data_IF_454479794784
#
_entry.id   IF_454479794784
#
_cell.length_a   1.000
_cell.length_b   1.000
_cell.length_c   1.000
_cell.angle_alpha   90.00
_cell.angle_beta   90.00
_cell.angle_gamma   90.00
#
_symmetry.space_group_name_H-M   'P 1'
#
loop_
_entity.id
_entity.type
_entity.pdbx_description
1 polymer ?
#
# COMPACT_ATOMS: atom_id res chain seq x y z
N UNK A 1 -18.48 48.04 3.06
CA UNK A 1 -17.69 48.13 4.00
C UNK A 1 -17.49 46.22 5.06
N UNK A 2 -17.52 45.28 3.59
CA UNK A 2 -17.86 43.93 4.17
C UNK A 2 -16.85 43.04 3.22
N UNK A 3 -16.11 44.10 2.64
CA UNK A 3 -14.62 42.93 1.29
C UNK A 3 -13.78 42.50 1.88
N UNK A 4 -13.29 42.93 3.76
CA UNK A 4 -12.59 41.84 4.29
C UNK A 4 -12.79 40.68 4.83
N UNK A 5 -14.03 40.66 5.29
CA UNK A 5 -14.69 39.10 5.33
C UNK A 5 -14.97 38.08 4.42
N UNK A 6 -15.00 38.64 3.45
CA UNK A 6 -14.77 37.74 1.88
C UNK A 6 -13.40 36.85 2.03
N UNK A 7 -13.04 37.75 1.59
CA UNK A 7 -11.14 37.59 1.68
C UNK A 7 -10.60 36.77 2.51
N UNK A 8 -11.08 37.25 3.86
CA UNK A 8 -10.53 36.25 4.88
C UNK A 8 -11.08 34.70 4.89
N UNK A 9 -12.72 34.61 4.54
CA UNK A 9 -13.10 33.38 4.14
C UNK A 9 -12.78 32.68 3.05
N UNK A 10 -12.54 33.37 1.66
CA UNK A 10 -12.15 32.73 0.90
C UNK A 10 -10.50 32.54 1.01
N UNK A 11 -9.77 32.79 1.35
CA UNK A 11 -8.23 32.89 1.86
C UNK A 11 -8.04 31.52 2.65
N UNK A 12 -8.88 31.53 3.70
CA UNK A 12 -9.15 30.69 4.44
C UNK A 12 -9.63 28.87 4.03
N UNK A 13 -10.32 29.40 3.02
CA UNK A 13 -10.96 27.71 2.27
C UNK A 13 -9.45 27.56 1.56
N UNK A 14 -8.86 28.57 0.97
CA UNK A 14 -7.80 28.18 -0.33
C UNK A 14 -6.48 27.45 0.70
N UNK A 15 -6.26 28.23 2.02
CA UNK A 15 -5.06 27.46 3.12
C UNK A 15 -6.06 25.86 3.00
N UNK A 16 -7.43 25.82 3.37
CA UNK A 16 -7.63 24.30 4.13
C UNK A 16 -8.00 23.98 2.87
N UNK A 17 -8.13 24.16 1.41
CA UNK A 17 -8.12 23.73 0.30
C UNK A 17 -6.48 22.76 0.16
N UNK A 18 -5.26 24.26 -0.04
CA UNK A 18 -3.52 23.53 0.17
C UNK A 18 -3.62 23.31 1.03
N UNK A 19 -3.63 23.02 2.40
CA UNK A 19 -3.60 21.74 3.55
C UNK A 19 -3.67 20.53 2.76
N UNK A 20 -5.16 20.29 2.60
CA UNK A 20 -5.87 18.86 1.82
C UNK A 20 -4.95 18.25 1.07
N UNK A 21 -4.69 19.36 -0.09
CA UNK A 21 -4.01 18.60 -1.21
C UNK A 21 -2.41 18.85 -0.56
N UNK A 22 -1.98 19.27 0.28
CA UNK A 22 -0.41 19.37 0.86
C UNK A 22 -0.58 17.42 1.75
N UNK A 23 -1.47 17.53 2.04
CA UNK A 23 -1.83 16.06 2.72
C UNK A 23 -1.98 14.61 1.93
N UNK A 24 -2.08 15.07 0.52
CA UNK A 24 -2.43 13.86 -0.66
C UNK A 24 -1.32 13.53 -0.90
N UNK A 25 -0.36 12.41 -0.38
CA UNK A 25 1.07 12.50 -0.78
C UNK A 25 0.56 10.60 -1.05
N UNK A 26 0.05 10.15 -2.12
CA UNK A 26 0.13 8.69 -2.08
C UNK A 26 1.37 8.34 -2.17
N UNK A 27 1.58 7.22 -1.52
CA UNK A 27 2.94 6.50 -1.54
C UNK A 27 2.69 5.28 -2.12
N UNK A 28 2.76 4.29 -2.82
CA UNK A 28 2.81 3.19 -3.24
C UNK A 28 3.43 2.73 -4.97
N UNK A 29 3.97 1.62 -4.51
CA UNK A 29 5.12 1.09 -5.67
C UNK A 29 4.34 0.91 -6.82
N UNK A 30 3.32 0.20 -6.84
CA UNK A 30 2.06 -0.46 -7.49
C UNK A 30 1.21 1.08 -7.24
N UNK A 31 0.48 1.73 -7.76
CA UNK A 31 -0.62 2.88 -7.56
C UNK A 31 -1.92 1.72 -7.25
N UNK A 32 -2.51 1.95 -6.53
CA UNK A 32 -3.99 1.64 -6.20
C UNK A 32 -4.67 0.07 -6.88
N UNK A 33 -4.76 0.71 -8.63
CA UNK A 33 -5.28 -0.12 -9.40
C UNK A 33 -4.60 -1.53 -9.52
N UNK A 34 -2.82 -1.04 -9.49
CA UNK A 34 -2.60 -2.51 -10.09
C UNK A 34 -2.80 -2.96 -8.54
N UNK A 35 -2.45 -2.93 -7.71
CA UNK A 35 -3.34 -4.00 -5.70
C UNK A 35 -4.32 -4.42 -6.32
N UNK A 36 -5.35 -3.87 -6.87
CA UNK A 36 -6.61 -4.06 -6.61
C UNK A 36 -6.57 -5.54 -8.48
N UNK A 37 -5.97 -5.20 -9.14
CA UNK A 37 -5.49 -5.98 -10.46
C UNK A 37 -5.41 -7.33 -9.68
N UNK A 38 -3.88 -7.20 -9.15
CA UNK A 38 -3.39 -8.65 -8.86
C UNK A 38 -4.51 -9.51 -8.05
N UNK A 39 -5.79 -8.67 -7.05
CA UNK A 39 -6.66 -9.37 -6.29
C UNK A 39 -7.57 -10.16 -7.25
N UNK A 40 -8.05 -9.24 -8.33
CA UNK A 40 -9.16 -9.52 -9.36
C UNK A 40 -8.44 -10.34 -10.25
N UNK A 41 -7.35 -10.83 -10.67
CA UNK A 41 -7.02 -11.97 -11.38
C UNK A 41 -6.46 -13.27 -11.10
N UNK A 42 -6.27 -13.15 -9.53
CA UNK A 42 -6.07 -14.07 -8.89
C UNK A 42 -7.64 -14.33 -8.03
N UNK A 43 -8.47 -13.96 -8.52
CA UNK A 43 -10.03 -13.79 -7.61
C UNK A 43 -10.32 -15.36 -8.02
N UNK A 44 -11.18 -15.26 -9.14
CA UNK A 44 -11.78 -16.30 -9.50
C UNK A 44 -11.47 -17.82 -9.67
N UNK A 45 -10.50 -17.78 -9.57
CA UNK A 45 -9.65 -19.08 -10.10
C UNK A 45 -8.51 -19.32 -8.93
N UNK A 46 -8.18 -18.89 -7.33
CA UNK A 46 -7.07 -19.13 -6.90
C UNK A 46 -7.94 -18.74 -5.38
N UNK A 47 -8.11 -17.46 -5.01
CA UNK A 47 -8.90 -17.15 -4.16
C UNK A 47 -10.12 -17.15 -3.30
N UNK A 48 -11.17 -17.45 -4.52
CA UNK A 48 -12.90 -17.33 -3.94
C UNK A 48 -12.74 -18.88 -3.77
N UNK A 49 -12.06 -19.97 -4.37
CA UNK A 49 -11.90 -21.39 -4.38
C UNK A 49 -11.35 -21.80 -3.24
N UNK A 50 -10.35 -20.97 -2.61
CA UNK A 50 -9.97 -21.01 -1.35
C UNK A 50 -10.65 -20.93 -0.48
N UNK A 51 -11.57 -19.34 -0.42
CA UNK A 51 -11.74 -18.83 0.25
C UNK A 51 -13.24 -20.06 0.79
N UNK A 52 -14.03 -20.03 0.20
CA UNK A 52 -15.13 -21.41 0.23
C UNK A 52 -14.69 -22.67 0.56
N UNK A 53 -13.33 -23.04 -0.08
CA UNK A 53 -12.98 -24.75 0.69
C UNK A 53 -12.60 -24.44 2.05
N UNK A 54 -12.20 -23.54 2.78
CA UNK A 54 -12.24 -22.96 4.18
C UNK A 54 -13.25 -22.71 5.19
N UNK A 55 -14.44 -22.28 4.37
CA UNK A 55 -15.36 -21.49 5.10
C UNK A 55 -17.00 -21.90 3.55
N UNK A 56 -16.93 -23.17 3.99
CA UNK A 56 -18.42 -23.58 3.08
C UNK A 56 -19.28 -23.12 2.85
N UNK A 57 -20.16 -22.79 2.30
CA UNK A 57 -21.93 -22.65 2.65
C UNK A 57 -21.71 -20.95 2.38
N UNK A 58 -20.61 -20.41 1.94
CA UNK A 58 -20.91 -18.50 1.66
C UNK A 58 -22.14 -18.01 1.10
N UNK A 59 -22.59 -17.10 1.18
CA UNK A 59 -24.02 -16.59 0.17
C UNK A 59 -23.05 -15.78 -0.44
N UNK A 60 -23.89 -15.13 -1.93
CA UNK A 60 -23.59 -14.24 -2.87
C UNK A 60 -22.76 -13.05 -2.13
N UNK A 61 -23.78 -12.19 -1.20
CA UNK A 61 -23.43 -11.33 -0.57
C UNK A 61 -21.86 -11.10 0.71
N UNK A 62 -22.07 -12.22 1.01
CA UNK A 62 -20.69 -12.74 1.95
C UNK A 62 -19.56 -12.62 1.18
N UNK A 63 -19.49 -13.54 0.03
CA UNK A 63 -18.55 -13.86 -1.28
C UNK A 63 -18.26 -12.37 -1.73
N UNK A 64 -19.23 -11.32 -1.69
CA UNK A 64 -19.19 -9.73 -1.68
C UNK A 64 -18.41 -9.17 -1.21
N UNK A 65 -18.51 -9.28 0.11
CA UNK A 65 -17.80 -8.69 1.70
C UNK A 65 -16.60 -9.34 1.89
N UNK A 66 -16.22 -10.56 1.53
CA UNK A 66 -14.83 -10.90 1.30
C UNK A 66 -14.35 -10.58 0.01
N UNK A 67 -15.07 -10.43 -1.02
CA UNK A 67 -13.90 -9.64 -1.94
C UNK A 67 -13.54 -7.87 -1.01
N UNK A 68 -14.22 -7.85 -0.99
CA UNK A 68 -14.01 -6.40 -0.27
C UNK A 68 -13.11 -5.70 1.01
N UNK A 69 -13.07 -7.02 1.57
CA UNK A 69 -11.75 -7.42 2.29
C UNK A 69 -10.32 -7.77 1.86
N UNK A 70 -10.79 -8.62 0.72
CA UNK A 70 -9.28 -8.32 -0.11
C UNK A 70 -8.93 -7.30 -0.64
N UNK A 71 -9.67 -6.43 -0.87
CA UNK A 71 -9.05 -5.20 -1.53
C UNK A 71 -8.87 -4.36 -0.70
N UNK A 72 -9.27 -4.27 0.32
CA UNK A 72 -8.73 -3.40 1.82
C UNK A 72 -7.36 -3.75 2.04
N UNK A 73 -6.74 -5.28 2.23
CA UNK A 73 -6.09 -6.38 2.72
C UNK A 73 -5.01 -5.37 1.37
N UNK A 74 -5.19 -5.59 0.07
CA UNK A 74 -4.05 -5.26 -1.15
C UNK A 74 -3.71 -4.04 -0.69
N UNK A 75 -4.20 -2.92 0.28
CA UNK A 75 -3.91 -1.53 0.18
C UNK A 75 -3.59 -1.28 1.65
N UNK A 76 -3.81 -1.92 2.65
CA UNK A 76 -3.52 -1.89 3.80
C UNK A 76 -1.92 -1.27 4.32
N UNK A 77 -0.75 -1.69 3.72
CA UNK A 77 0.19 -1.50 4.20
C UNK A 77 0.11 0.04 3.89
N UNK A 78 -0.42 0.61 2.76
CA UNK A 78 -0.45 2.27 2.58
C UNK A 78 -0.70 3.18 3.50
N UNK A 79 -1.62 2.49 4.39
CA UNK A 79 -2.64 3.15 4.82
C UNK A 79 -2.00 4.70 5.61
N UNK A 80 -0.99 4.02 6.17
CA UNK A 80 -0.29 5.47 6.95
C UNK A 80 0.34 6.74 6.24
N UNK A 81 0.54 6.29 4.68
CA UNK A 81 0.41 7.35 3.04
C UNK A 81 -0.82 8.35 3.33
N UNK A 82 -1.94 8.03 3.63
CA UNK A 82 -3.15 8.63 3.09
C UNK A 82 -3.40 9.63 5.06
N UNK A 83 -3.84 10.49 4.22
CA UNK A 83 -4.20 11.63 5.11
C UNK A 83 -4.82 11.28 6.78
N UNK A 84 -4.28 11.55 7.70
CA UNK A 84 -4.33 11.56 9.39
C UNK A 84 -3.77 9.80 9.11
N UNK A 85 -3.12 9.14 8.61
CA UNK A 85 -2.60 8.18 8.80
C UNK A 85 -0.59 8.54 9.24
N UNK A 86 -0.53 7.36 9.93
CA UNK A 86 1.37 7.60 10.39
C UNK A 86 1.83 6.96 9.40
N UNK A 87 2.98 7.84 9.40
CA UNK A 87 4.31 7.23 8.39
C UNK A 87 4.92 5.72 8.73
N UNK A 88 5.17 6.02 10.46
CA UNK A 88 5.68 4.58 11.03
C UNK A 88 4.86 3.47 10.92
N UNK A 89 3.40 3.79 11.03
CA UNK A 89 2.54 2.60 10.23
C UNK A 89 3.43 2.02 9.46
N UNK A 90 2.96 2.70 8.59
CA UNK A 90 3.58 2.09 6.64
C UNK A 90 4.74 1.69 6.89
N UNK A 91 5.45 2.40 7.24
CA UNK A 91 7.11 2.30 7.16
C UNK A 91 7.12 0.63 8.21
N UNK A 92 6.83 0.37 9.02
CA UNK A 92 6.72 -1.24 9.52
C UNK A 92 6.52 -2.20 8.80
N UNK A 93 5.38 -1.95 8.25
CA UNK A 93 4.42 -2.88 7.52
C UNK A 93 5.10 -2.91 6.37
N UNK A 94 6.57 -2.01 5.05
CA UNK A 94 7.10 -1.95 4.25
C UNK A 94 8.15 -2.60 4.49
N UNK A 95 9.00 -2.39 5.74
CA UNK A 95 10.85 -2.20 5.82
C UNK A 95 11.05 -2.95 7.02
N UNK A 96 9.86 -3.65 7.84
CA UNK A 96 10.42 -4.17 9.29
C UNK A 96 9.15 -5.26 9.27
N UNK A 97 10.10 -6.44 9.51
CA UNK A 97 9.24 -7.84 10.21
C UNK A 97 7.82 -7.96 8.83
N UNK A 98 8.44 -7.70 7.73
CA UNK A 98 7.25 -7.68 6.49
C UNK A 98 6.40 -8.94 6.16
N UNK A 99 7.12 -9.68 6.00
CA UNK A 99 6.40 -11.31 5.84
C UNK A 99 5.76 -12.23 7.17
N UNK A 100 6.77 -11.73 8.61
CA UNK A 100 5.86 -12.03 9.82
C UNK A 100 4.38 -11.24 10.46
N UNK A 101 4.14 -9.97 9.28
CA UNK A 101 3.06 -8.85 9.88
C UNK A 101 2.15 -10.37 8.70
N UNK A 102 2.37 -10.64 7.79
CA UNK A 102 1.77 -11.29 6.92
C UNK A 102 1.40 -12.74 7.31
N UNK A 103 2.18 -13.45 8.03
CA UNK A 103 1.73 -14.52 8.44
C UNK A 103 1.17 -14.97 9.75
N UNK A 104 0.80 -13.59 10.52
CA UNK A 104 0.23 -13.09 11.98
C UNK A 104 -1.29 -12.94 11.42
N UNK A 105 -1.78 -12.29 10.06
CA UNK A 105 -2.79 -12.16 9.86
C UNK A 105 -3.15 -13.48 9.78
N UNK A 106 -2.71 -14.42 8.49
CA UNK A 106 -2.92 -15.64 8.31
C UNK A 106 -3.80 -16.34 9.75
N UNK A 107 -2.89 -16.36 10.68
CA UNK A 107 -2.45 -17.04 11.58
C UNK A 107 -4.01 -16.69 12.62
N UNK A 108 -3.90 -15.75 12.69
CA UNK A 108 -5.35 -14.62 13.40
C UNK A 108 -6.69 -14.91 13.11
N UNK A 109 -6.28 -14.99 11.75
CA UNK A 109 -7.72 -14.72 10.86
C UNK A 109 -8.45 -15.88 11.14
N UNK A 110 -9.61 -15.82 11.46
CA UNK A 110 -10.69 -16.56 12.42
C UNK A 110 -12.42 -16.46 11.33
N UNK A 111 -12.30 -15.48 10.49
CA UNK A 111 -13.34 -15.33 9.65
C UNK A 111 -13.19 -15.40 7.89
N UNK A 112 -14.35 -15.57 7.05
CA UNK A 112 -13.82 -15.55 5.90
C UNK A 112 -13.34 -14.30 5.55
N UNK A 113 -13.64 -13.47 6.17
CA UNK A 113 -13.56 -11.87 5.80
C UNK A 113 -12.13 -11.33 6.57
N UNK A 114 -11.48 -11.91 7.63
CA UNK A 114 -10.49 -11.54 8.16
C UNK A 114 -9.39 -12.84 7.01
N UNK A 115 -9.65 -13.97 6.53
CA UNK A 115 -8.76 -14.74 5.79
C UNK A 115 -8.84 -14.07 4.08
N UNK A 116 -9.47 -13.24 4.18
CA UNK A 116 -9.55 -12.36 2.81
C UNK A 116 -9.19 -11.13 2.59
N UNK A 117 -8.71 -10.77 3.75
CA UNK A 117 -8.55 -9.63 4.24
C UNK A 117 -6.48 -9.90 4.27
N UNK A 118 -5.94 -11.13 5.20
CA UNK A 118 -4.94 -11.42 4.79
C UNK A 118 -4.28 -12.16 3.06
N UNK A 119 -5.43 -12.37 2.19
CA UNK A 119 -4.98 -12.91 1.12
C UNK A 119 -4.42 -11.59 0.59
N UNK A 120 -5.36 -10.09 0.19
CA UNK A 120 -4.90 -9.04 0.25
C UNK A 120 -4.08 -8.76 0.49
N UNK A 121 -3.22 -8.76 2.11
CA UNK A 121 -2.35 -8.04 2.20
C UNK A 121 -0.84 -8.86 1.40
N UNK A 122 -1.18 -10.33 1.43
CA UNK A 122 0.06 -10.91 0.60
C UNK A 122 0.04 -10.80 -0.69
N UNK A 123 -1.33 -10.16 -1.31
CA UNK A 123 -1.32 -9.48 -2.65
C UNK A 123 -0.08 -8.37 -2.76
N UNK A 124 -0.56 -7.61 -1.82
CA UNK A 124 0.38 -6.36 -1.47
C UNK A 124 1.90 -6.55 -1.61
N UNK A 125 2.03 -7.31 -0.26
CA UNK A 125 3.60 -8.10 -0.37
C UNK A 125 4.25 -8.39 -1.76
N UNK A 126 3.69 -9.16 -2.23
CA UNK A 126 3.80 -9.75 -3.91
C UNK A 126 3.91 -8.52 -4.79
N UNK A 127 3.17 -7.47 -4.51
CA UNK A 127 3.16 -6.49 -5.68
C UNK A 127 4.21 -5.45 -5.56
N UNK A 128 4.64 -5.65 -4.05
CA UNK A 128 5.94 -4.19 -3.82
C UNK A 128 7.36 -4.79 -4.03
N UNK A 129 7.59 -5.93 -3.29
CA UNK A 129 8.51 -6.46 -3.50
C UNK A 129 9.16 -7.31 -4.77
N UNK A 130 8.30 -7.31 -5.83
CA UNK A 130 8.84 -7.59 -6.98
C UNK A 130 8.40 -6.47 -8.20
N UNK A 131 7.23 -5.51 -7.71
CA UNK A 131 7.09 -4.13 -8.44
C UNK A 131 8.11 -3.14 -8.53
N UNK A 132 8.08 -2.89 -7.21
CA UNK A 132 8.90 -1.80 -6.86
C UNK A 132 10.87 -1.85 -7.80
N UNK A 133 11.02 -3.04 -7.73
CA UNK A 133 12.12 -3.15 -9.18
C UNK A 133 12.20 -3.20 -10.09
N UNK A 134 11.28 -3.01 -10.89
CA UNK A 134 10.48 -2.39 -12.01
C UNK A 134 10.60 -1.06 -12.31
N UNK A 135 9.73 -0.38 -11.44
CA UNK A 135 9.32 1.19 -10.76
C UNK A 135 10.95 1.53 -10.42
N UNK A 136 11.67 1.37 -9.94
CA UNK A 136 13.43 2.08 -9.42
C UNK A 136 13.99 2.25 -10.56
N UNK A 137 14.07 0.93 -11.85
CA UNK A 137 14.83 1.09 -12.88
C UNK A 137 14.04 1.80 -13.77
N UNK A 138 12.87 2.23 -14.26
CA UNK A 138 11.92 2.96 -15.14
C UNK A 138 12.47 4.59 -14.22
N UNK A 139 12.05 4.51 -13.49
CA UNK A 139 12.53 5.43 -12.20
C UNK A 139 14.12 6.31 -12.74
N UNK A 140 15.07 5.66 -13.11
CA UNK A 140 16.29 5.98 -13.47
C UNK A 140 16.23 6.02 -14.67
N UNK A 141 15.46 5.46 -15.56
CA UNK A 141 15.86 5.59 -16.85
C UNK A 141 14.92 7.29 -17.19
N UNK A 142 13.71 7.32 -16.53
CA UNK A 142 13.17 8.30 -16.88
C UNK A 142 13.86 9.72 -16.46
N UNK A 143 14.57 9.72 -15.78
CA UNK A 143 15.45 10.99 -15.02
C UNK A 143 16.79 10.90 -14.51
N UNK A 144 17.31 10.87 -15.80
CA UNK A 144 18.73 10.72 -16.37
C UNK A 144 19.55 11.33 -15.03
N UNK A 145 19.22 12.79 -14.44
CA UNK A 145 20.15 13.18 -13.31
C UNK A 145 20.13 12.45 -12.04
N UNK A 146 18.85 11.69 -11.84
CA UNK A 146 18.60 11.24 -10.54
C UNK A 146 19.48 9.88 -10.78
N UNK A 147 19.41 9.09 -12.08
CA UNK A 147 20.48 8.29 -12.66
C UNK A 147 21.87 7.91 -12.29
N UNK A 148 21.98 9.26 -12.70
CA UNK A 148 23.73 10.02 -12.63
C UNK A 148 24.24 10.20 -11.25
N UNK A 149 23.48 10.16 -9.95
CA UNK A 149 23.36 10.39 -8.56
C UNK A 149 23.50 9.24 -8.44
N UNK A 150 22.36 8.45 -8.20
CA UNK A 150 21.72 7.27 -7.42
C UNK A 150 22.23 5.97 -7.77
N UNK A 151 22.54 5.79 -9.37
CA UNK A 151 22.67 4.70 -10.30
C UNK A 151 21.50 4.48 -11.42
N UNK A 152 21.49 2.81 -11.42
CA UNK A 152 20.51 2.61 -12.30
C UNK A 152 18.94 2.27 -11.29
N UNK A 153 19.19 2.07 -10.18
CA UNK A 153 17.70 1.53 -9.51
C UNK A 153 17.55 3.12 -8.35
N UNK A 154 16.86 3.81 -9.14
CA UNK A 154 16.65 5.27 -8.17
C UNK A 154 14.93 4.69 -7.10
N UNK A 155 15.25 4.47 -6.03
CA UNK A 155 14.20 4.26 -4.85
C UNK A 155 13.23 4.78 -4.67
N UNK A 156 12.31 4.72 -3.56
CA UNK A 156 11.16 5.68 -3.14
C UNK A 156 12.36 6.82 -2.22
N UNK A 157 13.17 6.13 -1.91
CA UNK A 157 14.36 7.22 -0.62
C UNK A 157 14.76 8.33 -1.19
N UNK A 158 15.22 7.61 -2.33
CA UNK A 158 16.60 8.42 -3.15
C UNK A 158 15.19 9.99 -4.03
N UNK A 159 14.08 9.73 -4.46
CA UNK A 159 13.41 10.62 -4.75
C UNK A 159 12.18 10.19 -4.90
N UNK A 160 11.40 10.43 -3.77
CA UNK A 160 9.70 10.02 -3.43
C UNK A 160 8.87 10.63 -4.54
N UNK A 161 9.24 12.03 -5.20
CA UNK A 161 8.34 12.65 -6.39
C UNK A 161 8.31 11.94 -7.80
N UNK A 162 9.70 11.09 -7.92
CA UNK A 162 9.73 10.73 -9.16
C UNK A 162 9.32 9.64 -9.03
N UNK A 163 9.39 8.81 -8.36
CA UNK A 163 9.12 7.66 -7.96
C UNK A 163 7.35 7.50 -8.21
N UNK A 164 7.17 7.97 -7.13
CA UNK A 164 5.20 8.02 -7.22
C UNK A 164 4.72 8.37 -8.91
N UNK A 165 5.17 9.26 -9.10
CA UNK A 165 4.60 9.89 -10.84
C UNK A 165 4.58 8.53 -11.58
N UNK A 166 5.64 7.71 -11.52
CA UNK A 166 6.03 6.46 -12.72
C UNK A 166 5.15 5.76 -12.08
N UNK A 167 4.39 5.52 -10.83
CA UNK A 167 3.59 4.38 -10.56
C UNK A 167 2.28 5.06 -10.54
N UNK A 168 1.79 6.28 -10.20
CA UNK A 168 0.75 6.78 -10.42
C UNK A 168 0.32 6.98 -12.60
N UNK A 169 1.83 6.84 -13.01
CA UNK A 169 1.41 6.82 -14.76
C UNK A 169 1.19 5.68 -14.76
N UNK A 170 1.69 4.72 -14.44
CA UNK A 170 1.33 3.02 -14.39
C UNK A 170 -0.52 2.50 -14.23
N UNK A 171 -0.76 3.54 -13.42
CA UNK A 171 -2.05 2.67 -13.26
C UNK A 171 -3.03 3.79 -14.22
N UNK A 172 -2.81 5.20 -14.80
CA UNK A 172 -3.31 5.75 -15.70
C UNK A 172 -3.61 4.63 -17.07
N UNK A 173 -1.91 4.00 -17.38
CA UNK A 173 -2.18 3.38 -18.34
C UNK A 173 -3.10 2.10 -18.60
N UNK A 174 -3.08 1.31 -17.05
CA UNK A 174 -3.80 0.23 -16.55
C UNK A 174 -5.21 0.37 -17.50
N UNK A 175 -6.12 1.78 -16.54
CA UNK A 175 -6.99 1.70 -16.82
C UNK A 175 -7.54 2.53 -18.60
N UNK A 176 -6.20 2.63 -19.10
CA UNK A 176 -6.19 3.42 -20.28
C UNK A 176 -6.26 1.89 -21.48
N UNK A 177 -5.52 1.14 -21.07
CA UNK A 177 -5.80 0.06 -22.04
C UNK A 177 -6.85 -1.21 -21.79
N UNK A 178 -7.40 -0.64 -20.62
CA UNK A 178 -8.81 -1.65 -20.07
C UNK A 178 -8.13 -3.03 -20.09
N UNK A 179 -6.96 -2.78 -19.24
CA UNK A 179 -6.46 -4.36 -18.74
C UNK A 179 -7.27 -4.66 -17.30
N UNK A 180 -7.48 -3.75 -16.67
CA UNK A 180 -8.16 -3.15 -15.10
C UNK A 180 -9.77 -4.14 -15.79
N UNK A 181 -10.45 -4.90 -15.59
CA UNK A 181 -11.43 -5.64 -16.06
C UNK A 181 -12.60 -4.48 -15.42
N UNK A 182 -13.33 -3.92 -16.59
CA UNK A 182 -14.30 -2.70 -16.55
C UNK A 182 -15.29 -3.48 -15.49
N UNK A 183 -15.48 -4.67 -15.20
CA UNK A 183 -16.64 -5.28 -14.56
C UNK A 183 -16.53 -4.85 -13.14
N UNK A 184 -15.17 -5.12 -12.81
CA UNK A 184 -14.45 -5.27 -11.55
C UNK A 184 -14.60 -3.69 -10.63
N UNK A 185 -14.11 -2.52 -11.48
CA UNK A 185 -13.81 -1.05 -11.16
C UNK A 185 -15.82 -0.73 -11.33
N UNK A 186 -16.52 -1.63 -11.96
CA UNK A 186 -18.07 -1.24 -11.86
C UNK A 186 -18.63 -1.93 -10.83
N UNK A 187 -18.18 -3.21 -10.49
CA UNK A 187 -18.79 -3.64 -9.50
C UNK A 187 -18.12 -3.36 -8.32
N UNK A 188 -17.26 -2.27 -8.05
CA UNK A 188 -16.42 -1.29 -6.73
C UNK A 188 -17.52 -1.87 -5.43
N UNK A 189 -17.18 -2.74 -4.90
CA UNK A 189 -17.78 -3.08 -3.41
C UNK A 189 -17.51 -2.45 -2.34
N UNK A 190 -15.74 -1.57 -2.36
CA UNK A 190 -15.34 -0.95 -1.36
C UNK A 190 -13.89 -1.69 -0.89
N UNK A 191 -13.58 -0.81 -0.20
CA UNK A 191 -12.74 -1.35 0.51
C UNK A 191 -13.05 -1.47 2.13
N UNK A 192 -12.95 -2.96 2.61
CA UNK A 192 -13.08 -3.14 3.89
C UNK A 192 -11.73 -3.72 4.43
N UNK A 193 -11.47 -2.82 6.40
CA UNK A 193 -10.77 -3.27 6.64
C UNK A 193 -10.77 -4.00 8.05
N UNK A 194 -10.05 -5.19 8.13
CA UNK A 194 -10.80 -6.09 8.92
C UNK A 194 -9.50 -5.62 10.60
N UNK A 195 -10.16 -4.97 10.97
CA UNK A 195 -9.18 -3.61 12.51
C UNK A 195 -8.98 -4.58 13.39
N UNK A 196 -9.69 -5.49 13.76
CA UNK A 196 -9.66 -6.62 14.64
C UNK A 196 -8.67 -7.26 14.92
N UNK A 197 -8.67 -8.37 13.76
CA UNK A 197 -7.36 -8.87 13.13
C UNK A 197 -6.06 -7.91 13.16
N UNK A 198 -6.01 -6.84 11.83
CA UNK A 198 -4.91 -6.04 12.16
C UNK A 198 -4.19 -5.53 13.12
N UNK A 199 -5.06 -5.11 14.19
CA UNK A 199 -4.68 -4.96 15.69
C UNK A 199 -3.68 -5.90 16.63
N UNK A 200 -4.36 -7.29 16.27
CA UNK A 200 -3.93 -8.22 16.84
C UNK A 200 -2.39 -8.41 15.95
N UNK A 201 -2.37 -8.68 14.37
CA UNK A 201 -1.33 -9.27 14.06
C UNK A 201 -0.01 -8.03 14.16
N UNK A 202 -0.39 -7.04 14.38
CA UNK A 202 0.05 -5.46 14.61
C UNK A 202 1.05 -5.41 15.69
N UNK A 203 0.29 -5.76 17.13
CA UNK A 203 0.97 -6.21 18.18
C UNK A 203 1.92 -7.57 18.43
N UNK A 204 1.12 -8.63 17.64
CA UNK A 204 1.96 -9.45 17.85
C UNK A 204 3.29 -9.23 17.40
N UNK A 205 3.22 -8.92 15.93
CA UNK A 205 4.52 -8.57 15.06
C UNK A 205 5.46 -7.98 15.50
N UNK A 206 4.98 -6.98 16.59
CA UNK A 206 6.08 -5.48 16.79
C UNK A 206 5.92 -4.37 18.24
N UNK A 207 4.96 -5.92 18.80
CA UNK A 207 5.31 -5.49 20.39
C UNK A 207 4.96 -4.48 21.01
N UNK A 208 3.73 -3.51 19.84
CA UNK A 208 3.31 -2.60 20.16
C UNK A 208 1.55 -2.71 20.03
N UNK A 209 0.68 -1.79 20.67
CA UNK A 209 -0.47 -1.80 20.00
C UNK A 209 -0.55 -0.76 19.23
N UNK A 210 -1.34 -0.80 18.13
CA UNK A 210 -1.27 -0.19 17.14
C UNK A 210 -1.66 1.77 17.42
N UNK A 211 -2.35 1.53 18.16
CA UNK A 211 -2.22 3.23 18.84
C UNK A 211 -1.62 3.71 18.84
N UNK A 212 -0.12 3.50 19.32
CA UNK A 212 0.64 4.14 19.45
C UNK A 212 1.63 4.92 18.42
N UNK A 213 0.97 4.06 17.03
CA UNK A 213 1.65 4.26 15.95
C UNK A 213 0.75 5.05 15.39
N UNK A 214 -0.71 4.48 15.08
CA UNK A 214 -2.24 5.62 14.53
C UNK A 214 -2.75 5.99 15.65
N UNK A 215 -2.25 7.73 16.48
CA UNK A 215 -3.40 7.74 17.80
C UNK A 215 -4.49 8.02 17.36
N UNK A 216 -5.04 7.72 16.24
CA UNK A 216 -5.99 7.97 15.32
C UNK A 216 -6.89 6.80 14.35
N UNK A 217 -7.09 5.40 15.06
CA UNK A 217 -7.36 4.95 14.10
C UNK A 217 -8.42 4.68 13.08
N UNK A 218 -9.40 5.31 13.76
CA UNK A 218 -10.95 4.94 13.07
C UNK A 218 -10.85 6.06 11.85
N UNK A 219 -10.15 7.60 12.63
CA UNK A 219 -9.96 8.51 11.36
C UNK A 219 -8.84 7.91 10.27
N UNK A 220 -7.73 7.70 10.52
CA UNK A 220 -6.79 7.06 9.61
C UNK A 220 -7.77 6.07 8.44
N UNK A 221 -8.55 4.71 8.96
CA UNK A 221 -9.20 4.40 8.31
C UNK A 221 -10.24 5.00 7.55
N UNK A 222 -11.06 5.68 8.02
CA UNK A 222 -11.64 6.26 7.52
C UNK A 222 -11.85 7.36 6.00
N UNK A 223 -10.38 8.00 6.68
CA UNK A 223 -9.71 8.68 5.66
C UNK A 223 -9.20 8.27 4.61
N UNK A 224 -8.13 6.63 4.45
CA UNK A 224 -7.77 5.59 4.17
C UNK A 224 -9.27 5.32 3.05
N UNK A 225 -10.30 4.60 3.20
CA UNK A 225 -10.99 4.08 2.74
C UNK A 225 -11.42 5.28 1.59
N UNK A 226 -11.89 6.12 2.28
CA UNK A 226 -12.20 7.24 1.51
C UNK A 226 -11.71 7.78 0.12
N UNK A 227 -9.96 8.11 0.69
CA UNK A 227 -9.07 8.00 -0.46
C UNK A 227 -9.01 7.18 -1.64
N UNK A 228 -9.10 5.79 -1.31
CA UNK A 228 -9.19 4.76 -2.23
C UNK A 228 -10.19 4.58 -3.22
N UNK A 229 -11.27 4.56 -2.23
CA UNK A 229 -12.51 4.60 -2.93
C UNK A 229 -13.21 5.88 -3.85
N UNK A 230 -12.89 6.82 -3.55
CA UNK A 230 -13.53 8.13 -4.17
C UNK A 230 -12.47 8.87 -4.30
N UNK A 231 -11.46 9.04 -4.16
CA UNK A 231 -10.40 10.21 -4.23
C UNK A 231 -10.14 9.67 -5.37
N UNK A 232 -8.76 8.95 -5.33
CA UNK A 232 -7.86 8.34 -6.61
C UNK A 232 -8.69 8.19 -7.72
N UNK A 233 -9.47 7.31 -7.76
CA UNK A 233 -10.16 6.92 -8.95
C UNK A 233 -11.01 8.43 -9.52
N UNK A 234 -11.10 9.28 -8.59
CA UNK A 234 -11.55 10.97 -9.10
C UNK A 234 -10.11 11.36 -10.38
N UNK A 235 -8.97 11.58 -9.06
CA UNK A 235 -7.73 12.04 -9.69
C UNK A 235 -7.35 11.50 -11.05
N UNK A 236 -7.69 9.84 -10.98
CA UNK A 236 -7.43 9.17 -12.29
C UNK A 236 -8.47 9.51 -13.77
N UNK A 237 -9.10 10.03 -13.64
CA UNK A 237 -10.28 10.57 -14.75
C UNK A 237 -9.61 12.26 -14.97
N UNK A 238 -9.85 12.68 -13.71
CA UNK A 238 -9.06 13.90 -14.36
C UNK A 238 -7.89 13.92 -14.69
N UNK A 239 -6.79 13.43 -14.53
CA UNK A 239 -5.56 12.91 -15.75
C UNK A 239 -6.23 12.83 -16.44
N UNK A 240 -6.84 11.68 -17.22
CA UNK A 240 -7.34 10.86 -18.02
C UNK A 240 -8.27 12.02 -18.81
N UNK A 241 -8.62 13.23 -18.24
CA UNK A 241 -9.37 14.07 -18.85
C UNK A 241 -7.86 15.47 -19.55
N UNK A 242 -7.60 15.48 -18.70
CA UNK A 242 -6.29 16.36 -19.07
C UNK A 242 -5.15 16.56 -19.86
N UNK A 243 -4.88 14.68 -20.11
CA UNK A 243 -3.86 13.96 -20.67
C UNK A 243 -4.40 13.16 -22.31
N UNK A 244 -5.69 13.48 -22.27
CA UNK A 244 -5.95 12.31 -23.26
C UNK A 244 -5.22 11.98 -24.61
N UNK A 245 -4.84 13.20 -24.98
CA UNK A 245 -4.02 13.19 -26.12
C UNK A 245 -2.77 12.73 -25.70
N UNK A 246 -2.34 12.87 -24.90
CA UNK A 246 -0.79 12.39 -24.77
C UNK A 246 -0.71 10.68 -24.74
N UNK A 247 -2.21 10.46 -23.77
CA UNK A 247 -2.25 8.95 -24.20
C UNK A 247 -2.16 8.10 -25.11
N UNK A 248 -3.47 8.31 -25.99
CA UNK A 248 -3.94 8.12 -27.59
C UNK A 248 -2.77 8.44 -28.13
N UNK A 249 -1.77 9.02 -28.04
CA UNK A 249 -0.08 9.13 -28.34
C UNK A 249 0.88 7.77 -28.28
N UNK A 250 0.74 7.70 -27.09
CA UNK A 250 1.60 6.65 -26.14
C UNK A 250 0.70 5.33 -26.04
N UNK A 251 -0.23 5.19 -26.49
CA UNK A 251 -1.16 4.29 -26.72
C UNK A 251 -2.45 4.11 -28.06
N UNK A 252 -1.65 4.18 -29.22
CA UNK A 252 -2.34 4.24 -30.51
C UNK A 252 -3.82 3.26 -30.68
N UNK A 253 -3.89 2.40 -29.80
CA UNK A 253 -4.55 1.20 -30.27
C UNK A 253 -5.92 1.30 -29.45
N UNK A 254 -5.82 2.48 -28.06
CA UNK A 254 -6.78 3.46 -27.11
C UNK A 254 -7.66 4.04 -28.42
N UNK A 255 -8.73 3.47 -28.67
CA UNK A 255 -9.75 4.57 -29.75
C UNK A 255 -10.32 5.50 -28.42
N UNK A 256 -10.28 6.59 -28.72
CA UNK A 256 -10.81 7.53 -27.68
C UNK A 256 -12.86 7.29 -27.51
N UNK A 257 -13.27 6.63 -28.65
CA UNK A 257 -14.37 6.15 -29.05
C UNK A 257 -14.74 5.27 -27.49
N UNK A 258 -13.49 4.16 -27.40
CA UNK A 258 -13.65 3.07 -26.54
C UNK A 258 -13.64 3.43 -25.12
N UNK A 259 -12.52 4.33 -24.72
CA UNK A 259 -12.35 5.01 -23.91
C UNK A 259 -13.73 5.48 -23.39
N UNK A 260 -13.54 6.91 -23.98
CA UNK A 260 -15.53 7.43 -23.54
C UNK A 260 -16.83 6.83 -23.39
N UNK A 261 -16.88 5.48 -24.37
CA UNK A 261 -17.94 4.57 -24.40
C UNK A 261 -17.65 3.71 -23.25
N UNK A 262 -17.14 3.64 -22.60
CA UNK A 262 -16.88 2.91 -21.45
C UNK A 262 -16.81 3.41 -20.52
N UNK A 263 -17.00 4.49 -20.21
CA UNK A 263 -17.09 5.60 -19.25
C UNK A 263 -19.11 6.24 -19.52
N UNK A 264 -19.45 5.75 -20.46
CA UNK A 264 -20.67 5.75 -20.41
C UNK A 264 -21.84 5.27 -19.80
N UNK A 265 -22.89 6.00 -19.42
CA UNK A 265 -23.91 5.94 -18.88
C UNK A 265 -25.02 4.44 -18.56
N UNK A 266 -25.01 4.38 -19.86
CA UNK A 266 -25.88 3.22 -20.02
C UNK A 266 -26.49 2.14 -19.64
N UNK A 267 -25.14 1.48 -19.25
CA UNK A 267 -25.47 0.01 -18.64
C UNK A 267 -25.23 -0.32 -17.32
N UNK A 268 -23.97 0.85 -17.26
CA UNK A 268 -23.99 0.72 -15.88
C UNK A 268 -25.42 1.29 -14.29
N UNK A 269 -25.90 2.19 -15.30
CA UNK A 269 -26.98 2.76 -14.53
C UNK A 269 -28.48 1.91 -15.02
N UNK A 270 -28.62 1.41 -15.59
CA UNK A 270 -29.41 0.01 -15.49
C UNK A 270 -29.42 -0.78 -14.64
N UNK A 271 -27.89 -1.30 -14.22
CA UNK A 271 -27.13 -2.68 -13.17
C UNK A 271 -27.54 -1.95 -12.01
N UNK A 272 -26.96 -1.03 -11.56
CA UNK A 272 -26.62 -0.82 -10.34
C UNK A 272 -27.05 0.95 -10.04
N UNK A 273 -27.92 1.73 -10.73
CA UNK A 273 -28.64 2.78 -10.31
C UNK A 273 -27.75 4.48 -10.84
N UNK A 274 -28.08 5.52 -10.36
CA UNK A 274 -27.78 6.74 -10.62
C UNK A 274 -26.63 7.22 -10.34
N UNK A 275 -26.16 6.45 -9.56
CA UNK A 275 -24.89 7.15 -8.20
C UNK A 275 -23.50 6.84 -8.81
N UNK A 276 -23.82 6.37 -9.99
CA UNK A 276 -22.06 7.17 -11.20
C UNK A 276 -21.64 8.41 -11.08
N UNK A 277 -20.89 8.87 -10.85
CA UNK A 277 -20.76 10.84 -10.69
C UNK A 277 -19.91 10.60 -12.10
N UNK A 278 -20.39 10.84 -13.28
CA UNK A 278 -19.13 12.39 -14.22
C UNK A 278 -19.13 13.09 -13.59
N UNK A 279 -17.70 13.24 -14.51
CA UNK A 279 -17.08 14.15 -13.37
C UNK A 279 -17.77 15.59 -13.23
N UNK A 280 -18.07 16.13 -12.49
CA UNK A 280 -19.24 17.03 -12.04
C UNK A 280 -18.58 18.40 -12.25
N UNK A 281 -19.08 19.37 -12.31
CA UNK A 281 -18.78 21.01 -12.86
C UNK A 281 -17.76 21.34 -11.82
N UNK A 282 -17.62 20.85 -10.52
CA UNK A 282 -16.97 20.77 -9.54
C UNK A 282 -15.65 20.20 -10.15
N UNK A 283 -15.48 19.12 -10.52
CA UNK A 283 -14.42 18.43 -10.67
C UNK A 283 -13.59 18.78 -12.12
N UNK A 284 -14.27 18.94 -13.10
CA UNK A 284 -13.81 19.56 -14.33
C UNK A 284 -13.30 21.44 -13.84
N UNK A 285 -13.77 22.04 -12.79
CA UNK A 285 -12.97 23.13 -12.18
C UNK A 285 -12.42 23.59 -11.19
N UNK A 286 -11.92 22.04 -10.45
CA UNK A 286 -10.83 21.42 -10.00
C UNK A 286 -9.25 21.28 -10.77
N UNK A 287 -9.91 20.64 -12.08
CA UNK A 287 -8.97 19.97 -13.09
C UNK A 287 -8.19 21.33 -13.81
N UNK A 288 -9.14 22.65 -13.96
CA UNK A 288 -8.94 23.27 -14.71
C UNK A 288 -8.16 23.88 -13.72
N UNK A 289 -8.70 24.38 -12.51
CA UNK A 289 -7.44 24.85 -11.37
C UNK A 289 -6.29 24.42 -11.32
N UNK A 290 -6.27 22.93 -11.50
CA UNK A 290 -4.69 22.39 -11.40
C UNK A 290 -4.11 22.25 -12.42
N UNK A 291 -4.82 22.26 -13.61
CA UNK A 291 -3.89 22.62 -14.78
C UNK A 291 -2.99 24.33 -14.67
N UNK A 292 -3.98 25.09 -14.43
CA UNK A 292 -3.19 26.74 -14.11
C UNK A 292 -2.45 26.84 -13.10
N UNK A 293 -2.75 25.86 -11.58
CA UNK A 293 -1.38 26.11 -10.34
C UNK A 293 0.05 25.79 -10.88
N UNK A 294 1.05 26.68 -10.91
CA UNK A 294 2.40 26.46 -11.01
C UNK A 294 2.50 25.05 -10.05
N UNK A 295 2.48 23.72 -10.75
CA UNK A 295 3.23 22.91 -10.67
C UNK A 295 4.68 22.69 -9.82
N UNK A 296 4.77 23.85 -8.74
CA UNK A 296 5.89 23.50 -7.91
C UNK A 296 5.62 23.41 -6.43
N UNK A 297 6.87 22.95 -5.34
CA UNK A 297 6.43 22.16 -4.33
C UNK A 297 5.48 21.13 -4.23
N UNK A 298 4.46 21.11 -2.82
CA UNK A 298 3.38 19.64 -3.31
C UNK A 298 2.76 19.30 -4.05
N UNK A 299 2.68 20.50 -5.05
CA UNK A 299 2.16 20.40 -6.09
C UNK A 299 2.38 19.45 -7.06
N UNK A 300 4.27 19.00 -7.22
CA UNK A 300 5.04 18.79 -8.36
C UNK A 300 4.43 17.13 -8.34
N UNK A 301 3.83 16.45 -7.21
CA UNK A 301 3.67 14.91 -7.58
C UNK A 301 2.48 14.56 -8.84
N UNK A 302 1.44 15.92 -8.89
CA UNK A 302 0.33 16.01 -9.90
C UNK A 302 0.32 16.26 -11.52
N UNK A 303 2.10 16.60 -11.61
CA UNK A 303 2.59 16.32 -12.89
C UNK A 303 2.47 15.05 -13.60
N UNK A 304 1.79 14.20 -13.86
CA UNK A 304 1.62 12.97 -14.27
C UNK A 304 3.04 12.71 -15.35
N UNK A 305 3.50 11.71 -15.40
CA UNK A 305 4.28 11.28 -16.45
C UNK A 305 3.59 9.64 -16.79
N UNK A 306 3.73 9.79 -18.36
CA UNK A 306 3.06 8.73 -18.96
C UNK A 306 4.04 7.68 -19.61
N UNK A 307 4.25 6.25 -18.98
CA UNK A 307 5.46 5.46 -19.57
C UNK A 307 5.42 5.51 -21.44
N UNK A 308 6.50 5.01 -21.71
CA UNK A 308 6.26 5.04 -23.38
C UNK A 308 6.61 3.03 -23.29
N UNK A 309 5.85 3.02 -24.55
CA UNK A 309 5.83 1.81 -25.07
C UNK A 309 6.95 0.51 -24.29
N UNK A 310 8.16 0.86 -23.82
CA UNK A 310 9.38 0.20 -23.65
C UNK A 310 9.30 -0.10 -22.33
N UNK A 311 8.85 0.81 -21.53
CA UNK A 311 8.35 1.24 -19.72
C UNK A 311 6.95 0.26 -19.65
N UNK A 312 5.83 0.34 -20.68
CA UNK A 312 4.32 -0.12 -20.60
C UNK A 312 5.05 -1.81 -20.34
N UNK A 313 5.78 -2.31 -21.41
CA UNK A 313 5.99 -3.64 -21.70
C UNK A 313 6.79 -4.17 -20.24
N UNK A 314 7.98 -3.61 -19.57
CA UNK A 314 8.67 -3.93 -18.96
C UNK A 314 7.29 -3.80 -17.64
N UNK A 315 6.64 -2.94 -17.36
CA UNK A 315 5.85 -2.94 -16.52
C UNK A 315 4.93 -4.22 -16.35
N UNK A 316 4.38 -4.47 -17.76
CA UNK A 316 3.36 -5.65 -17.80
C UNK A 316 4.03 -6.91 -17.46
N UNK A 317 5.33 -6.96 -17.77
CA UNK A 317 6.43 -8.28 -17.89
C UNK A 317 6.74 -8.27 -16.06
N UNK A 318 6.61 -7.19 -15.24
CA UNK A 318 6.72 -7.29 -13.48
C UNK A 318 5.43 -7.74 -13.21
N UNK A 319 4.35 -7.19 -13.15
CA UNK A 319 3.32 -7.55 -13.38
C UNK A 319 2.19 -9.09 -13.58
N UNK A 320 3.28 -9.66 -14.40
CA UNK A 320 2.65 -11.30 -14.85
C UNK A 320 4.11 -11.59 -13.93
N UNK A 321 4.99 -11.46 -13.43
CA UNK A 321 6.20 -12.13 -12.31
C UNK A 321 5.37 -11.90 -10.84
N UNK A 322 4.26 -10.47 -10.19
CA UNK A 322 3.53 -11.01 -9.72
C UNK A 322 2.48 -11.46 -9.27
N UNK A 323 1.74 -11.46 -10.24
CA UNK A 323 0.89 -13.04 -10.39
C UNK A 323 1.43 -14.16 -10.11
N UNK A 324 2.43 -14.51 -11.11
CA UNK A 324 3.04 -15.75 -10.92
C UNK A 324 3.06 -16.12 -9.27
N UNK A 325 4.21 -15.21 -8.86
CA UNK A 325 4.77 -15.21 -7.72
C UNK A 325 3.52 -15.33 -6.34
N UNK A 326 2.58 -14.58 -6.56
CA UNK A 326 1.30 -14.81 -5.74
C UNK A 326 0.85 -15.77 -5.54
N UNK A 327 0.30 -16.05 -6.70
CA UNK A 327 -0.46 -17.57 -7.20
C UNK A 327 0.52 -18.41 -6.29
N UNK A 328 1.97 -18.37 -6.65
CA UNK A 328 2.50 -20.13 -6.13
C UNK A 328 2.58 -19.77 -4.20
N UNK A 329 2.18 -18.92 -4.08
CA UNK A 329 2.41 -18.33 -2.25
C UNK A 329 0.70 -19.11 -1.91
N UNK A 330 0.18 -18.17 -2.34
CA UNK A 330 -1.12 -19.22 -2.22
C UNK A 330 -1.85 -20.45 -2.10
N UNK A 331 -1.34 -21.33 -3.63
CA UNK A 331 -1.05 -22.55 -3.33
C UNK A 331 -0.22 -23.28 -2.40
N UNK A 332 0.37 -22.56 -1.79
CA UNK A 332 1.12 -22.98 -0.20
C UNK A 332 0.32 -22.68 0.84
N UNK A 333 -0.19 -21.58 1.30
CA UNK A 333 -1.04 -21.27 2.32
C UNK A 333 -2.21 -21.67 2.19
N UNK A 334 -2.84 -22.60 0.91
CA UNK A 334 -3.92 -23.69 0.47
C UNK A 334 -3.59 -24.96 1.10
N UNK A 335 -1.58 -25.40 0.72
CA UNK A 335 -1.83 -27.22 1.18
C UNK A 335 -1.91 -26.97 2.87
N UNK A 336 -2.96 -28.08 3.01
CA UNK A 336 -3.13 -28.22 4.30
C UNK A 336 -2.70 -27.31 5.52
N UNK A 337 -2.24 -26.73 6.39
CA UNK A 337 -1.33 -26.67 7.64
C UNK A 337 -1.26 -27.39 8.76
N UNK A 338 -1.84 -28.72 8.26
CA UNK A 338 -0.75 -29.94 8.81
C UNK A 338 0.63 -29.83 8.59
N UNK A 339 1.01 -29.29 8.05
CA UNK A 339 2.54 -29.06 7.83
C UNK A 339 2.83 -27.24 8.20
N UNK A 340 2.90 -27.01 8.79
CA UNK A 340 4.04 -25.59 9.22
C UNK A 340 4.34 -24.91 7.76
N UNK A 341 3.80 -24.14 7.08
CA UNK A 341 4.55 -23.71 5.86
C UNK A 341 5.86 -22.91 6.16
N UNK A 342 6.51 -23.23 5.80
CA UNK A 342 7.45 -21.67 5.74
C UNK A 342 7.38 -21.11 5.76
N UNK A 343 7.96 -19.90 7.08
CA UNK A 343 7.64 -18.58 7.11
C UNK A 343 7.56 -17.39 5.63
N UNK A 344 6.83 -16.39 5.42
CA UNK A 344 7.19 -15.60 4.51
C UNK A 344 8.59 -14.98 4.54
N UNK A 345 8.95 -14.81 4.08
CA UNK A 345 10.65 -14.03 3.87
C UNK A 345 10.15 -12.37 4.07
N UNK A 346 11.45 -12.08 5.33
CA UNK A 346 11.41 -10.78 5.35
C UNK A 346 12.08 -10.31 4.36
N UNK A 347 11.19 -9.08 3.55
CA UNK A 347 11.79 -8.31 2.46
C UNK A 347 11.71 -7.22 2.48
N UNK A 348 12.83 -6.34 2.18
CA UNK A 348 11.89 -4.79 1.96
C UNK A 348 11.04 -4.29 0.99
N UNK A 349 10.27 -3.76 0.72
CA UNK A 349 9.31 -3.76 0.05
C UNK A 349 9.93 -2.77 -1.53
N UNK A 350 10.70 -1.38 -0.84
CA UNK A 350 11.48 -0.94 -2.52
C UNK A 350 12.33 -1.66 -3.05
N UNK A 351 13.27 -2.10 -2.18
CA UNK A 351 14.03 -3.00 -3.52
C UNK A 351 13.71 -4.36 -3.46
N UNK A 352 13.11 -5.24 -2.97
CA UNK A 352 12.49 -6.75 -3.29
C UNK A 352 13.91 -7.31 -2.46
N UNK A 353 14.71 -6.68 -1.65
CA UNK A 353 15.98 -7.53 -1.29
C UNK A 353 15.54 -7.66 0.22
N UNK A 354 16.21 -9.28 0.51
CA UNK A 354 16.05 -9.87 2.39
C UNK A 354 16.71 -8.50 3.08
N UNK A 355 15.94 -8.24 4.17
CA UNK A 355 15.44 -7.11 4.74
C UNK A 355 16.66 -7.28 5.72
N UNK A 356 18.32 -6.63 5.84
CA UNK A 356 19.19 -6.42 6.28
C UNK A 356 19.51 -4.82 6.91
N UNK A 357 20.71 -5.17 8.34
CA UNK A 357 21.23 -3.77 8.40
C UNK A 357 22.10 -3.31 7.38
N UNK A 358 22.12 -2.64 7.25
CA UNK A 358 22.32 -1.34 6.16
C UNK A 358 22.37 -1.23 4.58
N UNK A 359 21.17 -2.83 4.08
CA UNK A 359 21.19 -2.95 3.04
C UNK A 359 20.18 -2.11 1.98
N UNK A 360 19.01 -1.59 3.08
CA UNK A 360 18.36 -0.12 2.85
C UNK A 360 17.75 1.16 3.81
N UNK A 361 18.06 2.18 3.52
CA UNK A 361 18.16 3.26 4.67
C UNK A 361 16.96 3.35 5.56
N UNK A 362 16.14 3.19 4.62
CA UNK A 362 14.52 3.14 5.42
C UNK A 362 14.36 2.08 6.23
N UNK A 363 14.43 0.87 6.11
CA UNK A 363 14.66 0.15 6.86
C UNK A 363 15.12 0.10 7.92
N UNK A 364 16.83 0.55 7.89
CA UNK A 364 17.62 0.73 8.93
C UNK A 364 17.17 1.83 9.78
N UNK A 365 16.09 2.80 9.20
CA UNK A 365 15.49 4.12 10.28
C UNK A 365 14.51 3.59 10.81
N UNK A 366 13.67 2.49 10.30
CA UNK A 366 12.37 1.72 10.89
C UNK A 366 12.77 1.03 11.68
N UNK A 367 13.68 0.07 11.75
CA UNK A 367 14.58 -1.08 12.48
C UNK A 367 14.58 -0.26 13.76
N UNK A 368 15.41 1.52 13.75
CA UNK A 368 15.96 1.58 14.76
C UNK A 368 14.53 2.61 15.54
N UNK A 369 13.86 3.47 14.78
CA UNK A 369 12.27 3.97 15.09
C UNK A 369 11.52 2.56 16.19
N UNK A 370 11.52 1.88 15.34
CA UNK A 370 10.54 0.15 16.53
C UNK A 370 11.09 0.39 18.17
N UNK A 371 12.98 0.17 17.52
CA UNK A 371 13.62 -0.21 18.92
C UNK A 371 13.69 0.60 20.00
N UNK A 372 13.74 2.45 19.49
CA UNK A 372 13.71 3.28 20.25
C UNK A 372 11.91 3.47 20.80
N UNK A 373 10.87 2.97 20.09
CA UNK A 373 9.53 2.72 20.40
C UNK A 373 9.76 1.83 21.78
N UNK A 374 9.77 0.84 21.31
CA UNK A 374 9.54 -0.73 22.56
C UNK A 374 10.73 -0.24 23.36
N UNK A 375 11.98 0.34 23.73
CA UNK A 375 12.27 0.97 24.56
C UNK A 375 11.73 1.90 25.47
N UNK A 376 11.05 2.81 24.84
CA UNK A 376 10.23 3.95 25.68
C UNK A 376 8.60 3.74 26.36
N UNK A 377 8.22 2.47 25.52
CA UNK A 377 6.50 2.14 25.72
C UNK A 377 7.25 1.06 26.90
N UNK A 378 6.44 1.50 28.37
CA UNK A 378 6.28 0.32 29.63
C UNK A 378 5.53 -0.62 29.29
N UNK A 379 4.77 -0.86 28.44
CA UNK A 379 3.41 -2.16 28.36
C UNK A 379 3.82 -2.54 27.30
N UNK A 380 5.78 -2.42 26.58
CA UNK A 380 5.96 -3.13 25.06
C UNK A 380 6.05 -4.60 25.43
N UNK A 381 5.40 -5.51 24.95
CA UNK A 381 5.53 -7.02 25.09
C UNK A 381 6.15 -7.40 23.75
N UNK A 382 7.21 -8.04 24.30
CA UNK A 382 8.18 -9.04 23.37
C UNK A 382 8.17 -10.05 23.01
N UNK A 383 7.77 -10.64 21.93
CA UNK A 383 7.46 -12.07 21.75
C UNK A 383 9.08 -12.71 21.52
N UNK A 384 9.58 -13.80 21.56
CA UNK A 384 10.92 -14.28 21.39
C UNK A 384 11.13 -14.48 20.22
N UNK A 385 10.32 -14.59 18.38
CA UNK A 385 10.45 -13.78 17.31
C UNK A 385 10.91 -12.64 17.48
N UNK A 386 10.33 -12.00 18.05
CA UNK A 386 10.39 -10.32 17.84
C UNK A 386 12.25 -10.25 18.45
N UNK A 387 12.11 -10.88 19.35
CA UNK A 387 14.01 -10.34 19.94
C UNK A 387 14.57 -10.92 19.29
N UNK A 388 14.50 -11.93 18.41
CA UNK A 388 15.54 -12.75 17.82
C UNK A 388 15.88 -11.84 16.24
N UNK A 389 14.93 -11.71 16.23
CA UNK A 389 14.92 -10.51 15.08
C UNK A 389 15.63 -9.44 14.84
N UNK A 390 15.37 -8.61 16.14
CA UNK A 390 15.94 -7.46 16.08
C UNK A 390 17.59 -7.78 16.62
N UNK A 391 18.00 -9.16 17.31
CA UNK A 391 19.22 -9.25 17.37
C UNK A 391 19.75 -9.79 16.48
N UNK A 392 19.32 -10.32 15.61
CA UNK A 392 19.49 -10.97 14.00
C UNK A 392 20.48 -9.29 13.33
N UNK A 393 19.14 -9.04 13.22
CA UNK A 393 19.47 -7.31 12.43
C UNK A 393 20.17 -6.73 12.71
N UNK A 394 20.75 -6.53 14.33
CA UNK A 394 21.70 -5.66 14.50
C UNK A 394 23.23 -6.53 14.68
N UNK A 395 23.01 -7.85 14.26
CA UNK A 395 24.43 -8.93 14.97
C UNK A 395 25.73 -8.46 13.89
N UNK A 396 25.55 -7.68 13.07
CA UNK A 396 26.50 -7.43 11.94
C UNK A 396 27.37 -6.38 12.73
N UNK A 397 28.71 -5.97 13.03
CA UNK A 397 29.28 -4.98 13.72
C UNK A 397 29.37 -4.25 12.73
N UNK A 398 30.01 -4.38 11.35
CA UNK A 398 30.73 -3.74 10.29
C UNK A 398 29.75 -3.18 9.11
N UNK A 399 28.15 -3.75 9.57
CA UNK A 399 27.27 -3.36 8.77
C UNK A 399 27.37 -1.39 8.49
N UNK A 400 26.98 -1.36 7.16
CA UNK A 400 27.01 -0.02 6.53
C UNK A 400 25.77 1.07 6.74
N UNK A 401 25.06 1.34 7.97
CA UNK A 401 23.98 1.59 8.52
C UNK A 401 23.82 2.70 8.89
N UNK A 402 22.87 3.30 7.95
CA UNK A 402 22.60 4.97 7.76
C UNK A 402 22.68 5.61 9.53
N UNK A 403 22.19 4.49 10.66
CA UNK A 403 22.20 5.42 11.65
C UNK A 403 23.40 5.79 12.51
N UNK A 404 24.28 3.76 12.31
CA UNK A 404 25.95 3.91 12.74
C UNK A 404 26.56 5.18 12.16
N UNK A 405 26.04 5.40 11.03
CA UNK A 405 27.17 6.82 10.41
C UNK A 405 26.83 8.17 11.27
N UNK A 406 25.99 8.54 12.07
CA UNK A 406 25.26 9.67 13.16
C UNK A 406 25.49 9.34 14.79
N UNK A 407 26.84 9.54 15.10
CA UNK A 407 27.02 9.07 16.24
C UNK A 407 26.49 8.83 17.58
N UNK A 408 25.63 10.35 17.45
CA UNK A 408 24.29 10.30 18.54
C UNK A 408 22.77 9.76 18.75
N UNK A 409 22.82 9.49 17.63
CA UNK A 409 21.92 8.76 16.65
C UNK A 409 22.04 7.28 16.99
N UNK A 410 23.04 6.75 17.02
CA UNK A 410 23.90 5.46 16.85
C UNK A 410 23.96 5.36 18.80
N UNK A 411 24.35 6.08 19.75
CA UNK A 411 24.46 6.26 20.98
C UNK A 411 23.53 5.90 21.74
N UNK A 412 22.37 6.82 21.23
CA UNK A 412 20.70 6.65 21.20
C UNK A 412 20.46 5.23 21.25
N UNK A 413 20.26 4.64 19.72
CA UNK A 413 20.11 3.59 19.54
C UNK A 413 20.45 2.62 20.35
N UNK A 414 21.83 2.47 20.70
CA UNK A 414 22.65 1.51 21.35
C UNK A 414 21.78 1.19 22.71
N UNK A 415 21.71 2.17 23.43
CA UNK A 415 20.94 2.39 24.95
C UNK A 415 19.43 2.21 24.77
N UNK A 416 18.72 2.27 23.56
CA UNK A 416 17.42 1.59 23.40
C UNK A 416 17.57 -0.11 23.52
N UNK A 417 18.53 -0.46 22.49
CA UNK A 417 18.98 -2.10 22.17
C UNK A 417 19.04 -2.37 23.87
N UNK A 418 19.73 -1.52 24.45
CA UNK A 418 19.94 -2.76 25.80
C UNK A 418 18.98 -2.62 27.20
N UNK A 419 18.05 -1.34 26.97
CA UNK A 419 16.26 -1.56 27.29
C UNK A 419 15.97 -2.65 26.64
N UNK A 420 15.63 -2.87 25.27
CA UNK A 420 14.82 -4.19 24.86
C UNK A 420 15.12 -5.42 25.21
N UNK A 421 16.55 -5.30 25.46
CA UNK A 421 16.90 -6.36 25.19
C UNK A 421 16.25 -7.14 27.35
N UNK A 422 16.32 -6.25 27.72
CA UNK A 422 15.71 -6.20 29.62
C UNK A 422 14.01 -6.63 29.66
N UNK A 423 13.48 -5.91 28.37
CA UNK A 423 11.81 -6.84 28.52
C UNK A 423 11.56 -7.70 28.79
N UNK A 424 10.78 -8.38 29.52
CA UNK A 424 10.24 -9.81 29.47
C UNK A 424 9.79 -10.29 28.40
N UNK A 425 10.17 -11.01 28.13
CA UNK A 425 9.44 -11.92 26.87
C UNK A 425 8.22 -13.00 26.88
N UNK A 426 7.10 -12.52 26.57
CA UNK A 426 6.20 -13.09 26.42
C UNK A 426 6.98 -14.73 26.47
N UNK A 427 5.97 -15.62 27.58
CA UNK A 427 5.88 -16.85 26.90
C UNK A 427 4.56 -17.00 26.08
N UNK A 428 4.71 -18.00 25.18
CA UNK A 428 3.25 -18.09 24.38
C UNK A 428 2.47 -19.07 25.78
N UNK A 429 1.06 -18.92 25.60
CA UNK A 429 0.71 -19.43 26.65
C UNK A 429 0.38 -20.93 26.11
N UNK A 430 1.09 -22.39 26.00
CA UNK A 430 1.03 -22.77 25.68
C UNK A 430 -0.76 -23.46 25.36
N UNK A 431 -1.63 -23.13 26.08
CA UNK A 431 -3.21 -23.36 26.12
C UNK A 431 -4.30 -22.49 25.16
N UNK A 432 -3.53 -21.18 24.34
CA UNK A 432 -3.96 -20.88 23.86
C UNK A 432 -4.19 -21.56 22.38
N UNK A 433 -2.96 -22.16 21.93
CA UNK A 433 -3.03 -23.01 20.41
C UNK A 433 -4.21 -24.50 20.61
N UNK A 434 -4.35 -24.42 21.51
CA UNK A 434 -5.75 -25.36 21.44
C UNK A 434 -7.42 -24.96 21.93
N UNK A 435 -6.86 -23.75 22.27
CA UNK A 435 -8.86 -23.02 21.89
C UNK A 435 -9.32 -23.49 20.07
N UNK A 436 -9.26 -24.09 19.64
CA UNK A 436 -10.07 -24.14 18.33
C UNK A 436 -11.58 -24.57 19.14
N UNK A 437 -12.71 -23.54 18.63
CA UNK A 437 -14.35 -24.00 18.66
C UNK A 437 -14.20 -24.27 17.36
N UNK A 438 -13.70 -25.28 17.51
CA UNK A 438 -15.31 -26.94 16.21
C UNK A 438 -14.95 -27.95 17.44
N UNK A 439 -16.53 -27.73 18.38
CA UNK A 439 -17.28 -28.87 18.28
C UNK A 439 -18.92 -28.33 17.83
#
# INVERSE_FOLDING_TARGET
VNQPRIARTVLRLLLTVIFLLTALTPASAYSLLSHEEVVDMAWPQYLLPLIEKRYPGLTPAQITECHAYAYGGSVIQDMGYYPFGSKEFSNLLHYTRTGSFIDALFRDSTTPDEYAFALGALAHYYADTIGHQTVNVITGEEYPHLRHRFGRFVTYDDDTTAHLRNEFGFDVVEVAHGAYSQQNYHDFIGFQVAEPLMNRAFQETYGLPITDVLTHEDLSISSYRYSVSKLIPRMTRVALAGYGEQIQHASPSLAKKEFVYRLRRTDFEKTYGRQYMRPSFGDRLVAFFLDILPKVGPLRGLKLHLPNSAQQTQYLASFNSVENAYRAEVALVSADRASDPPPIPEFDFDTGAPTAEGEYKLADQTYAQLVEHLASDKNAQLSPTLLADINHFYANPQAKDAIRAKPEEWTKLQSALITVRQIPVAVPDANAAFANPMR
#
